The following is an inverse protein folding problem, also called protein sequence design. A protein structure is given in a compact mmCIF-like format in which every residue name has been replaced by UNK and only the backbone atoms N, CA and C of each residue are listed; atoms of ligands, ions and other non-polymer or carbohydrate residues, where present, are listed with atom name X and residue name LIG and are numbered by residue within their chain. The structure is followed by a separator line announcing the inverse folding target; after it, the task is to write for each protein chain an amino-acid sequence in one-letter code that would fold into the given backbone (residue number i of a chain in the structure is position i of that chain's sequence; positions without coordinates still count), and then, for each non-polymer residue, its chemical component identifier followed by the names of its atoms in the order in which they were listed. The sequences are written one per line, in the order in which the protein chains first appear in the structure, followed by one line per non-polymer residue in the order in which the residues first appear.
data_IF_866028003089
#
_entry.id   IF_866028003089
#
_cell.length_a   1.000
_cell.length_b   1.000
_cell.length_c   1.000
_cell.angle_alpha   90.00
_cell.angle_beta   90.00
_cell.angle_gamma   90.00
#
_symmetry.space_group_name_H-M   'P 1'
#
loop_
_entity.id
_entity.type
_entity.pdbx_description
1 polymer ?
#
# COMPACT_ATOMS: atom_id res chain seq x y z
N UNK A 1 -0.20 15.08 13.95
CA UNK A 1 -1.64 15.49 12.78
C UNK A 1 -1.16 14.47 11.50
N UNK A 2 -0.28 14.24 11.37
CA UNK A 2 0.45 13.08 9.89
C UNK A 2 0.21 12.08 10.75
N UNK A 3 0.19 11.25 11.20
CA UNK A 3 -0.06 9.46 11.85
C UNK A 3 -1.99 10.02 11.87
N UNK A 4 -2.54 10.85 12.22
CA UNK A 4 -4.18 10.96 12.20
C UNK A 4 -4.21 10.84 10.90
N UNK A 5 -3.81 11.58 9.61
CA UNK A 5 -3.85 11.21 8.37
C UNK A 5 -3.56 9.86 7.55
N UNK A 6 -2.87 9.28 8.12
CA UNK A 6 -2.11 8.18 7.76
C UNK A 6 -3.34 7.49 7.94
N UNK A 7 -3.73 7.04 9.12
CA UNK A 7 -4.77 6.34 9.78
C UNK A 7 -6.29 6.13 8.81
N UNK A 8 -6.43 7.85 8.31
CA UNK A 8 -7.55 7.77 7.34
C UNK A 8 -7.56 7.41 6.09
N UNK A 9 -6.23 7.99 5.68
CA UNK A 9 -5.90 6.95 4.55
C UNK A 9 -5.94 5.19 4.55
N UNK A 10 -5.03 4.73 5.87
CA UNK A 10 -5.09 3.47 5.36
C UNK A 10 -6.26 3.03 5.65
N UNK A 11 -7.92 3.41 6.32
CA UNK A 11 -8.90 2.29 6.17
C UNK A 11 -9.76 3.30 5.08
N UNK A 12 -9.24 4.16 4.10
CA UNK A 12 -10.10 4.96 2.91
C UNK A 12 -9.71 3.76 1.70
N UNK A 13 -10.36 3.70 1.04
CA UNK A 13 -10.94 2.63 -0.20
C UNK A 13 -10.10 3.69 -1.36
N UNK A 14 -9.76 5.03 -1.44
CA UNK A 14 -9.49 5.72 -2.49
C UNK A 14 -8.20 5.42 -2.84
N UNK A 15 -7.37 4.58 -2.00
CA UNK A 15 -6.20 4.08 -2.63
C UNK A 15 -5.91 3.05 -3.10
N UNK A 16 -7.16 2.47 -3.51
CA UNK A 16 -7.32 1.44 -4.43
C UNK A 16 -8.30 1.70 -5.54
N UNK A 17 -7.48 0.77 -6.59
CA UNK A 17 -7.69 1.67 -7.68
C UNK A 17 -8.93 1.23 -8.05
N UNK A 18 -9.78 0.22 -7.97
CA UNK A 18 -11.13 -0.16 -7.92
C UNK A 18 -11.80 -0.08 -6.98
N UNK A 19 -11.62 0.84 -5.99
CA UNK A 19 -11.87 1.40 -4.81
C UNK A 19 -12.54 0.18 -3.74
N UNK A 20 -12.31 -0.46 -4.06
CA UNK A 20 -13.20 -1.85 -3.03
C UNK A 20 -12.22 -2.32 -1.71
N UNK A 21 -11.32 -1.85 -1.92
CA UNK A 21 -10.29 -2.23 -1.07
C UNK A 21 -9.72 -0.84 0.01
N UNK A 22 -8.96 -0.89 1.41
CA UNK A 22 -8.51 -0.01 1.81
C UNK A 22 -6.88 -1.33 2.57
N UNK A 23 -6.31 -0.48 3.14
CA UNK A 23 -4.79 -1.39 4.23
C UNK A 23 -5.84 -2.19 5.18
N UNK A 24 -6.83 -1.55 5.61
CA UNK A 24 -7.54 -1.92 7.44
C UNK A 24 -8.39 -3.59 6.54
N UNK A 25 -8.54 -3.39 4.93
CA UNK A 25 -9.54 -4.38 4.64
C UNK A 25 -8.57 -6.00 5.03
N UNK A 26 -7.52 -6.01 5.44
CA UNK A 26 -6.17 -6.94 5.29
C UNK A 26 -6.09 -6.32 6.57
N UNK A 27 -5.22 -5.76 7.05
CA UNK A 27 -4.64 -5.22 8.32
C UNK A 27 -5.78 -4.94 9.18
N UNK A 28 -5.82 -5.80 10.18
CA UNK A 28 -7.56 -5.81 11.60
C UNK A 28 -6.49 -5.94 12.42
N UNK A 29 -6.76 -5.19 13.68
CA UNK A 29 -6.16 -5.12 14.66
C UNK A 29 -6.73 -6.55 15.38
N UNK A 30 -7.80 -6.75 15.31
CA UNK A 30 -7.68 -8.43 16.58
C UNK A 30 -7.50 -9.10 15.36
N UNK A 31 -6.26 -9.50 14.22
CA UNK A 31 -5.61 -10.54 14.14
C UNK A 31 -3.95 -10.29 13.99
N UNK A 32 -3.76 -8.79 15.61
CA UNK A 32 -2.54 -8.31 15.09
C UNK A 32 -2.12 -7.76 13.80
N UNK A 33 -2.97 -6.82 13.41
CA UNK A 33 -2.53 -6.10 12.30
C UNK A 33 -2.68 -7.24 10.57
N UNK A 34 -2.67 -8.11 11.15
CA UNK A 34 -2.72 -9.48 9.97
C UNK A 34 -4.29 -9.90 9.44
N UNK A 35 -4.65 -10.87 8.71
CA UNK A 35 -6.19 -10.94 8.49
C UNK A 35 -6.71 -12.36 9.12
N UNK A 36 -5.95 -12.96 9.52
CA UNK A 36 -6.18 -13.87 10.44
C UNK A 36 -6.57 -15.56 9.34
N UNK A 37 -5.94 -14.86 7.93
CA UNK A 37 -6.05 -16.19 6.96
C UNK A 37 -4.58 -16.92 6.61
N UNK A 38 -4.74 -18.28 6.24
CA UNK A 38 -3.29 -18.92 5.80
C UNK A 38 -2.78 -18.30 4.66
N UNK A 39 -3.74 -18.00 3.53
CA UNK A 39 -3.53 -16.95 2.22
C UNK A 39 -4.57 -16.14 2.71
N UNK A 40 -4.13 -14.61 2.32
CA UNK A 40 -4.48 -13.68 2.06
C UNK A 40 -5.81 -13.61 0.84
N UNK A 41 -7.05 -12.68 0.62
CA UNK A 41 -7.97 -12.81 -0.20
C UNK A 41 -7.82 -10.99 -0.43
N UNK A 42 -7.66 -10.58 -1.95
CA UNK A 42 -7.24 -9.77 -2.07
C UNK A 42 -8.71 -9.01 -2.79
N UNK A 43 -7.93 -8.63 -4.04
CA UNK A 43 -9.03 -7.48 -4.94
C UNK A 43 -10.29 -8.83 -5.04
N UNK A 44 -11.52 -7.70 -5.71
CA UNK A 44 -13.06 -8.69 -5.90
C UNK A 44 -13.21 -9.08 -4.13
N UNK A 45 -12.57 -9.34 -3.07
CA UNK A 45 -12.96 -10.40 -1.99
C UNK A 45 -14.24 -9.47 -1.49
N UNK A 46 -14.86 -10.34 -0.33
CA UNK A 46 -15.82 -9.63 0.28
C UNK A 46 -15.96 -10.12 2.24
N UNK A 47 -16.36 -8.94 2.97
CA UNK A 47 -16.19 -9.44 4.35
C UNK A 47 -14.68 -9.03 4.53
N UNK A 48 -14.37 -9.77 5.65
CA UNK A 48 -13.43 -9.88 7.01
C UNK A 48 -12.68 -11.10 7.06
N UNK A 49 -11.64 -11.64 7.60
CA UNK A 49 -11.56 -12.57 7.93
C UNK A 49 -11.76 -13.34 7.24
N UNK A 50 -12.25 -14.90 8.19
CA UNK A 50 -12.75 -16.26 7.63
C UNK A 50 -13.73 -15.91 6.73
N UNK A 51 -15.03 -14.61 7.13
CA UNK A 51 -15.99 -14.79 6.11
C UNK A 51 -15.28 -14.19 4.61
N UNK A 52 -14.68 -13.40 4.47
CA UNK A 52 -13.89 -13.07 3.08
C UNK A 52 -13.02 -14.51 2.67
N UNK A 53 -12.68 -15.02 3.21
CA UNK A 53 -12.27 -15.99 2.49
C UNK A 53 -13.49 -17.41 1.92
N UNK A 54 -14.59 -17.31 3.02
CA UNK A 54 -15.40 -18.18 2.77
C UNK A 54 -16.54 -17.50 1.41
N UNK A 55 -16.50 -16.33 1.38
CA UNK A 55 -17.00 -15.56 0.55
C UNK A 55 -17.19 -16.03 -0.84
N UNK A 56 -16.30 -17.44 -1.09
CA UNK A 56 -15.69 -17.67 -2.42
C UNK A 56 -15.35 -16.37 -3.50
N UNK A 57 -14.99 -15.72 -3.34
CA UNK A 57 -14.81 -14.12 -4.37
C UNK A 57 -13.59 -13.10 -3.63
N UNK A 58 -12.96 -12.70 -4.55
CA UNK A 58 -11.54 -12.17 -4.78
C UNK A 58 -11.06 -13.16 -5.10
N UNK A 59 -9.43 -12.44 -5.18
CA UNK A 59 -8.50 -13.58 -5.99
C UNK A 59 -7.50 -13.89 -4.33
N UNK A 60 -7.13 -14.81 -4.50
CA UNK A 60 -5.95 -15.56 -3.58
C UNK A 60 -4.80 -15.25 -3.87
N UNK A 61 -4.15 -14.32 -3.01
CA UNK A 61 -2.90 -13.46 -2.81
C UNK A 61 -2.16 -14.85 -2.32
N UNK A 62 -0.73 -15.16 -2.67
CA UNK A 62 0.01 -16.33 -2.26
C UNK A 62 0.45 -16.82 -0.78
N UNK A 63 0.60 -15.46 0.09
CA UNK A 63 0.58 -15.13 1.04
C UNK A 63 -0.34 -14.85 2.22
N UNK A 64 0.11 -14.97 3.10
CA UNK A 64 -1.20 -14.50 4.47
C UNK A 64 -0.61 -12.93 4.48
N UNK A 65 -1.45 -12.04 4.93
CA UNK A 65 -1.00 -10.22 5.35
C UNK A 65 -0.02 -10.99 6.45
N UNK A 66 0.44 -10.04 6.07
CA UNK A 66 2.16 -9.95 7.61
C UNK A 66 1.36 -9.01 8.98
N UNK A 67 1.37 -9.08 9.75
CA UNK A 67 1.32 -8.54 10.72
C UNK A 67 1.89 -7.26 10.75
N UNK A 68 1.80 -6.10 11.00
CA UNK A 68 2.31 -4.51 10.66
C UNK A 68 3.25 -4.08 12.16
N UNK A 69 2.74 -4.82 13.27
CA UNK A 69 2.83 -4.00 14.59
C UNK A 69 4.66 -4.20 14.84
N UNK A 70 4.75 -3.20 15.33
CA UNK A 70 6.64 -3.34 15.54
C UNK A 70 7.73 -2.61 14.47
N UNK A 71 6.93 -2.78 13.16
CA UNK A 71 7.56 -2.56 11.67
C UNK A 71 8.19 -0.87 11.72
N UNK A 72 7.51 -0.08 11.90
CA UNK A 72 8.27 1.52 12.17
C UNK A 72 9.15 1.43 13.39
N UNK A 73 9.45 0.39 13.99
CA UNK A 73 10.65 0.56 15.37
C UNK A 73 11.78 0.11 14.26
N UNK A 74 12.43 1.14 15.63
CA UNK A 74 14.25 1.30 14.97
C UNK A 74 14.84 0.07 14.96
N UNK A 75 15.44 0.15 13.90
CA UNK A 75 16.32 -1.22 13.52
C UNK A 75 15.52 -2.29 12.70
N UNK A 76 14.51 -2.08 12.70
CA UNK A 76 13.48 -3.17 11.80
C UNK A 76 13.57 -2.27 10.36
N UNK A 77 14.62 -3.50 9.06
CA UNK A 77 15.73 -3.18 8.20
C UNK A 77 15.04 -4.15 7.01
N UNK A 78 14.09 -5.24 7.15
CA UNK A 78 13.24 -5.91 6.36
C UNK A 78 12.09 -5.71 6.20
N UNK A 79 11.39 -5.72 5.06
CA UNK A 79 9.86 -6.26 4.76
C UNK A 79 9.43 -6.80 4.24
N UNK A 80 8.39 -7.11 4.23
CA UNK A 80 7.56 -8.33 3.60
C UNK A 80 8.35 -10.15 3.81
N UNK A 81 7.66 -10.94 3.59
CA UNK A 81 7.79 -12.44 4.15
C UNK A 81 9.86 -13.02 2.98
N UNK A 82 9.76 -12.10 1.45
CA UNK A 82 10.90 -13.21 1.06
C UNK A 82 11.89 -11.67 1.06
N UNK A 83 11.67 -10.36 1.71
CA UNK A 83 12.84 -9.35 1.92
C UNK A 83 12.69 -8.30 0.75
N UNK A 84 11.04 -8.17 0.02
CA UNK A 84 11.26 -7.23 -1.43
C UNK A 84 11.49 -6.27 -0.67
N UNK A 85 11.82 -5.51 0.16
CA UNK A 85 12.26 -4.05 0.90
C UNK A 85 13.51 -4.44 2.13
N UNK A 86 14.58 -3.90 1.71
CA UNK A 86 15.55 -4.15 2.88
C UNK A 86 16.22 -3.16 2.66
N UNK A 87 16.80 -2.29 3.68
CA UNK A 87 17.86 -1.49 4.28
C UNK A 87 19.44 -2.50 3.75
N UNK A 88 20.42 -2.03 3.19
CA UNK A 88 21.54 -2.46 3.22
C UNK A 88 22.74 -1.79 3.11
N UNK A 89 23.85 -1.77 3.34
CA UNK A 89 25.15 -0.87 3.73
C UNK A 89 24.76 -0.30 1.78
N UNK A 90 24.42 -0.52 0.93
CA UNK A 90 24.92 0.40 -0.16
C UNK A 90 23.28 0.88 -0.74
N UNK A 91 22.40 0.64 0.19
CA UNK A 91 21.32 1.48 0.37
C UNK A 91 20.18 0.66 0.40
N UNK A 92 18.55 1.10 0.09
CA UNK A 92 17.45 0.23 -0.08
C UNK A 92 17.10 -0.72 -1.21
N UNK A 93 17.14 -1.68 -1.20
CA UNK A 93 16.90 -2.74 -2.14
C UNK A 93 15.36 -3.04 -2.12
N UNK A 94 15.09 -2.95 -3.14
CA UNK A 94 13.40 -2.83 -3.63
C UNK A 94 13.48 -3.58 -5.55
N UNK A 95 12.46 -3.83 -5.50
CA UNK A 95 11.69 -3.88 -7.00
C UNK A 95 11.90 -2.80 -7.73
N UNK A 96 12.02 -1.20 -7.08
CA UNK A 96 12.50 -0.10 -7.55
C UNK A 96 13.90 0.64 -8.38
N UNK A 97 14.54 -0.74 -7.80
CA UNK A 97 16.06 -0.63 -8.00
C UNK A 97 16.88 0.65 -7.54
N UNK A 98 17.13 1.29 -8.47
CA UNK A 98 17.96 2.73 -8.39
C UNK A 98 16.69 3.95 -8.68
N UNK A 99 15.63 3.87 -8.59
CA UNK A 99 14.15 4.49 -8.49
C UNK A 99 13.30 4.35 -7.43
N UNK A 100 14.22 4.30 -6.19
CA UNK A 100 13.45 4.23 -4.94
C UNK A 100 12.81 5.55 -4.62
N UNK A 101 11.40 5.42 -4.42
CA UNK A 101 10.61 6.68 -4.06
C UNK A 101 11.11 7.31 -2.54
N UNK A 102 12.38 6.47 -1.53
CA UNK A 102 12.18 7.42 -0.17
C UNK A 102 13.98 6.81 0.31
N UNK A 103 14.29 7.30 1.07
CA UNK A 103 15.23 7.03 1.85
C UNK A 103 14.49 6.22 3.30
N UNK A 104 13.38 6.10 3.13
CA UNK A 104 12.94 5.56 4.48
C UNK A 104 12.63 4.11 4.08
N UNK A 105 12.71 2.47 4.61
CA UNK A 105 12.65 1.64 3.97
C UNK A 105 11.61 0.94 3.96
N UNK A 106 10.70 1.73 4.94
CA UNK A 106 8.76 1.93 5.20
C UNK A 106 8.24 2.40 4.52
N UNK A 107 8.70 3.48 4.41
CA UNK A 107 7.87 4.46 3.21
C UNK A 107 8.12 3.64 1.56
N UNK A 108 8.93 2.93 1.38
CA UNK A 108 9.57 2.50 0.14
C UNK A 108 8.27 0.54 0.48
N UNK A 109 8.58 0.28 1.26
CA UNK A 109 7.55 -0.95 1.43
C UNK A 109 5.90 -0.49 1.81
N UNK A 110 5.56 0.89 1.98
CA UNK A 110 4.06 0.97 1.81
C UNK A 110 4.07 1.47 0.15
N UNK A 111 4.64 1.60 -0.12
CA UNK A 111 4.64 1.81 -2.10
C UNK A 111 3.99 0.31 -2.49
N UNK A 112 4.74 -0.69 -2.17
CA UNK A 112 4.70 -1.86 -2.78
C UNK A 112 3.00 -2.69 -3.20
N UNK A 113 2.57 -2.58 -1.63
CA UNK A 113 0.75 -3.11 -1.63
C UNK A 113 -0.19 -2.49 -3.00
N UNK A 114 -0.01 -1.17 -3.45
CA UNK A 114 -0.69 -0.78 -4.46
C UNK A 114 -0.28 -1.33 -5.99
N UNK A 115 0.52 -1.66 -5.92
CA UNK A 115 1.14 -2.17 -7.11
C UNK A 115 1.09 -3.84 -7.44
N UNK A 116 1.06 -4.40 -6.20
CA UNK A 116 0.76 -5.81 -6.02
C UNK A 116 -0.37 -6.50 -6.74
N UNK A 117 -0.05 -7.17 -7.97
CA UNK A 117 -1.33 -7.94 -8.70
C UNK A 117 -2.24 -8.76 -7.81
N UNK A 118 -3.37 -8.76 -7.44
CA UNK A 118 -4.34 -9.56 -6.89
C UNK A 118 -4.65 -9.29 -5.55
N UNK A 119 -3.20 -8.05 -5.49
CA UNK A 119 -3.32 -7.61 -3.37
C UNK A 119 -4.27 -6.64 -3.57
N UNK A 120 -4.01 -5.49 -4.50
CA UNK A 120 -4.69 -4.24 -4.40
C UNK A 120 -5.21 -3.88 -5.93
N UNK A 121 -4.51 -4.51 -6.78
CA UNK A 121 -4.59 -4.26 -8.40
C UNK A 121 -5.43 -5.39 -8.85
N UNK A 122 -6.73 -5.11 -9.45
CA UNK A 122 -7.15 -5.82 -10.80
C UNK A 122 -7.68 -4.97 -11.86
N UNK A 123 -6.82 -4.90 -12.81
CA UNK A 123 -7.07 -4.55 -13.93
C UNK A 123 -7.25 -4.39 -15.82
N UNK A 124 -7.37 -3.69 -16.18
CA UNK A 124 -7.16 -4.21 -17.41
C UNK A 124 -5.80 -4.97 -17.53
N UNK A 125 -5.49 -5.91 -18.76
CA UNK A 125 -4.49 -7.24 -19.07
C UNK A 125 -3.52 -6.32 -19.48
N UNK A 126 -3.39 -5.11 -19.78
CA UNK A 126 -2.03 -4.39 -20.12
C UNK A 126 -1.40 -4.37 -18.95
N UNK A 127 -1.86 -3.58 -17.83
CA UNK A 127 -1.32 -2.52 -16.71
C UNK A 127 -0.67 -4.02 -15.75
N UNK A 128 -1.42 -4.86 -15.79
CA UNK A 128 -1.79 -5.97 -15.14
C UNK A 128 0.02 -7.21 -15.50
N UNK A 129 0.15 -7.31 -16.74
CA UNK A 129 1.22 -7.80 -17.54
C UNK A 129 2.07 -6.36 -16.86
N UNK A 130 2.42 -5.79 -17.46
CA UNK A 130 3.52 -4.33 -16.82
C UNK A 130 3.44 -4.79 -15.47
N UNK A 131 2.87 -4.46 -14.38
CA UNK A 131 2.90 -4.61 -12.98
C UNK A 131 3.81 -6.45 -12.81
N UNK A 132 3.38 -7.08 -13.23
CA UNK A 132 4.28 -8.23 -13.38
C UNK A 132 5.36 -8.18 -13.54
N UNK A 133 5.91 -7.62 -14.33
CA UNK A 133 7.47 -7.28 -15.15
C UNK A 133 7.78 -6.21 -14.03
N UNK A 134 7.26 -6.01 -12.93
CA UNK A 134 7.55 -4.88 -12.04
C UNK A 134 8.39 -3.89 -12.73
N UNK A 135 7.61 -3.22 -13.82
CA UNK A 135 7.68 -1.84 -14.63
C UNK A 135 7.67 -0.51 -14.04
N UNK A 136 8.42 -0.19 -13.15
CA UNK A 136 8.60 1.28 -12.57
C UNK A 136 7.86 2.56 -13.23
N UNK A 137 7.87 2.78 -14.70
CA UNK A 137 7.14 3.56 -15.08
C UNK A 137 5.31 3.01 -14.98
N UNK A 138 5.21 1.71 -14.82
CA UNK A 138 3.46 1.24 -14.85
C UNK A 138 3.33 1.43 -13.26
N UNK A 139 4.07 1.60 -12.14
CA UNK A 139 4.59 1.64 -11.02
C UNK A 139 3.69 3.40 -11.07
N UNK A 140 4.87 4.38 -11.31
CA UNK A 140 4.40 5.73 -10.98
C UNK A 140 2.85 5.61 -11.93
N UNK A 141 2.61 5.92 -12.80
CA UNK A 141 0.91 6.00 -13.50
C UNK A 141 0.23 5.08 -12.37
N UNK A 142 0.10 4.27 -11.63
CA UNK A 142 -0.56 4.00 -10.11
C UNK A 142 -0.55 5.23 -9.58
N UNK A 143 0.79 5.43 -9.06
CA UNK A 143 1.07 6.00 -8.41
C UNK A 143 0.44 7.92 -8.21
N UNK A 144 0.38 8.30 -9.52
CA UNK A 144 0.23 9.54 -9.89
C UNK A 144 -1.54 9.11 -10.14
N UNK A 145 -2.32 8.43 -10.68
CA UNK A 145 -3.91 8.24 -10.28
C UNK A 145 -4.15 8.72 -8.61
N UNK A 146 -3.36 7.63 -8.17
CA UNK A 146 -3.62 7.41 -6.99
C UNK A 146 -3.53 8.91 -5.63
N UNK A 147 -2.77 9.47 -6.17
CA UNK A 147 -1.92 11.10 -5.57
C UNK A 147 -3.27 11.73 -6.23
N UNK A 148 -3.91 12.26 -7.35
CA UNK A 148 -4.77 12.45 -8.02
C UNK A 148 -5.92 12.24 -7.18
N UNK A 149 -6.59 11.24 -6.88
CA UNK A 149 -7.46 10.83 -6.61
C UNK A 149 -7.75 11.60 -4.98
N UNK A 150 -6.59 11.44 -3.68
CA UNK A 150 -5.96 12.31 -2.79
C UNK A 150 -6.08 13.76 -3.29
N UNK A 151 -5.92 14.32 -3.85
CA UNK A 151 -5.28 15.98 -4.27
C UNK A 151 -7.13 16.02 -4.23
N UNK A 152 -7.85 15.47 -4.67
CA UNK A 152 -9.35 15.42 -5.41
C UNK A 152 -10.22 15.59 -4.27
N UNK A 153 -10.11 15.07 -3.20
CA UNK A 153 -10.38 14.62 -2.02
C UNK A 153 -10.48 15.75 -1.03
N UNK A 154 -12.18 15.99 -0.50
CA UNK A 154 -12.10 17.44 -0.05
C UNK A 154 -11.43 17.46 1.29
N UNK A 155 -11.17 16.44 2.04
CA UNK A 155 -10.94 16.33 3.35
C UNK A 155 -9.63 15.88 3.76
N UNK A 156 -9.20 14.74 2.66
CA UNK A 156 -7.77 14.08 2.93
C UNK A 156 -6.76 15.20 2.22
N UNK A 157 -7.08 15.44 1.37
CA UNK A 157 -6.19 16.34 -0.07
C UNK A 157 -6.03 17.76 0.92
N UNK A 158 -6.85 18.29 1.09
CA UNK A 158 -6.78 19.55 2.35
C UNK A 158 -5.52 19.16 3.66
N UNK A 159 -6.00 18.24 4.38
CA UNK A 159 -5.33 18.12 5.40
C UNK A 159 -3.95 17.38 5.00
N UNK A 160 -3.94 16.07 4.45
CA UNK A 160 -2.80 15.93 4.05
C UNK A 160 -1.30 17.24 3.60
N UNK A 161 -1.64 17.86 2.44
CA UNK A 161 -1.09 19.24 1.91
C UNK A 161 -0.65 20.06 3.09
N UNK A 162 -1.55 20.47 4.13
CA UNK A 162 -1.06 21.38 5.67
C UNK A 162 -0.32 20.26 6.12
N UNK A 163 -0.02 19.18 6.46
CA UNK A 163 0.37 18.55 7.18
C UNK A 163 1.72 18.00 6.63
N UNK A 164 1.95 17.53 5.53
CA UNK A 164 3.38 17.50 4.57
C UNK A 164 4.07 18.86 4.01
N UNK A 165 3.25 19.92 4.67
CA UNK A 165 3.84 21.42 4.39
C UNK A 165 4.30 21.28 2.49
N UNK A 166 3.20 20.83 1.71
CA UNK A 166 3.14 20.23 0.17
C UNK A 166 2.24 21.38 -0.17
N UNK A 167 1.77 21.62 -1.58
CA UNK A 167 0.80 22.06 -1.72
C UNK A 167 -0.30 21.18 -2.67
N UNK A 168 -1.42 21.35 -2.62
CA UNK A 168 -2.22 20.36 -2.08
C UNK A 168 -2.21 19.71 -3.83
N UNK A 169 -1.94 20.99 -4.76
CA UNK A 169 -1.44 20.39 -6.32
C UNK A 169 -0.59 19.20 -6.78
N UNK A 170 0.54 19.32 -5.53
CA UNK A 170 1.89 19.10 -5.87
C UNK A 170 2.08 17.44 -5.10
N UNK A 171 0.77 17.24 -3.89
CA UNK A 171 1.03 16.09 -3.07
C UNK A 171 0.82 15.00 -4.31
N UNK A 172 2.13 14.46 -3.64
CA UNK A 172 3.22 12.98 -4.48
C UNK A 172 2.59 11.86 -3.87
N UNK A 173 2.64 10.47 -3.94
CA UNK A 173 2.44 9.61 -3.66
C UNK A 173 3.36 8.70 -2.65
N UNK A 174 4.54 9.55 -2.76
CA UNK A 174 5.31 9.23 -0.76
C UNK A 174 4.88 10.54 -0.09
N UNK A 175 3.96 11.55 -0.21
CA UNK A 175 3.69 12.13 1.07
C UNK A 175 2.70 11.09 1.70
N UNK A 176 1.54 10.57 0.66
CA UNK A 176 0.81 9.85 1.23
C UNK A 176 1.57 7.99 1.57
N UNK A 177 2.55 8.03 1.56
CA UNK A 177 3.10 6.59 1.96
C UNK A 177 4.01 7.81 2.95
N UNK A 178 4.41 8.12 3.22
CA UNK A 178 4.99 8.90 4.40
C UNK A 178 3.79 9.24 5.74
N UNK A 179 2.86 9.78 5.40
CA UNK A 179 1.61 9.94 6.27
C UNK A 179 0.89 8.36 6.76
N UNK A 180 1.29 6.97 6.03
CA UNK A 180 0.85 6.10 6.16
C UNK A 180 2.08 5.28 7.28
N UNK A 181 3.60 5.46 6.80
CA UNK A 181 4.42 4.65 7.32
C UNK A 181 4.43 5.30 9.15
#
# INVERSE_FOLDING_TARGET
EMAKIGQELFASTLLSLNGDMSCQTCHLDRFSSADGLPNAVGTGGAGEGSARLMSGRGDIVPRNTLALWGRGTKGFDTFFWDGKVRLTPDGISSQFGPSVPSDDPLVVAVHLPFVEIREMVVLDKQVETELEHEDVAAADRVFAQLSARVRADDQLGPSLARAANTPRDQIAFTDIAEAIA
#
